data_IF_866371073593
#
_entry.id   IF_866371073593
#
_cell.length_a   1.000
_cell.length_b   1.000
_cell.length_c   1.000
_cell.angle_alpha   90.00
_cell.angle_beta   90.00
_cell.angle_gamma   90.00
#
_symmetry.space_group_name_H-M   'P 1'
#
loop_
_entity.id
_entity.type
_entity.pdbx_description
1 polymer ?
#
# COMPACT_ATOMS: atom_id res chain seq x y z
N UNK A 1 -9.58 -7.73 14.86
CA UNK A 1 -8.25 -7.31 14.24
C UNK A 1 -9.21 -6.55 12.84
N UNK A 2 -8.89 -5.27 12.35
CA UNK A 2 -8.63 -5.09 11.34
C UNK A 2 -7.74 -5.37 10.69
N UNK A 3 -7.99 -5.64 9.10
CA UNK A 3 -6.97 -6.03 8.22
C UNK A 3 -5.49 -4.44 8.04
N UNK A 4 -4.72 -4.70 7.58
CA UNK A 4 -3.58 -4.25 7.65
C UNK A 4 -3.79 -3.76 6.01
N UNK A 5 -3.27 -2.43 6.08
CA UNK A 5 -2.79 -2.04 4.69
C UNK A 5 -2.08 -0.60 4.37
N UNK A 6 -1.28 -0.99 3.79
CA UNK A 6 -0.34 -0.03 3.72
C UNK A 6 -0.57 1.42 2.10
N UNK A 7 -0.57 2.37 2.40
CA UNK A 7 -0.90 3.36 1.11
C UNK A 7 0.41 3.92 1.10
N UNK A 8 0.49 4.17 -0.30
CA UNK A 8 2.48 4.32 -0.77
C UNK A 8 2.05 6.20 -1.34
N UNK A 9 0.64 6.75 -0.83
CA UNK A 9 0.55 7.99 -1.16
C UNK A 9 -0.53 8.64 -0.40
N UNK A 10 -0.85 10.19 -0.03
CA UNK A 10 -2.21 10.73 -0.13
C UNK A 10 -3.16 10.68 -1.06
N UNK A 11 -4.45 10.16 -1.04
CA UNK A 11 -5.37 9.77 -1.82
C UNK A 11 -6.31 10.83 -1.49
N UNK A 12 -7.16 11.20 -2.21
CA UNK A 12 -8.62 11.89 -2.23
C UNK A 12 -9.29 11.64 -0.78
N UNK A 13 -9.08 12.24 0.63
CA UNK A 13 -9.65 11.83 1.82
C UNK A 13 -10.85 11.46 1.53
N UNK A 14 -11.91 11.10 0.32
CA UNK A 14 -13.08 10.77 0.30
C UNK A 14 -12.90 9.13 0.39
N UNK A 15 -11.80 8.99 -0.15
CA UNK A 15 -11.64 7.07 -0.54
C UNK A 15 -10.41 6.55 0.74
N UNK A 16 -9.74 7.54 1.22
CA UNK A 16 -9.06 7.44 2.55
C UNK A 16 -9.88 7.16 3.63
N UNK A 17 -11.02 8.03 3.96
CA UNK A 17 -11.47 8.01 4.69
C UNK A 17 -12.49 6.60 5.23
N UNK A 18 -12.36 5.83 4.10
CA UNK A 18 -13.66 4.53 3.31
C UNK A 18 -12.79 3.53 3.94
N UNK A 19 -11.31 3.52 3.50
CA UNK A 19 -10.42 2.41 4.07
C UNK A 19 -9.63 2.81 5.47
N UNK A 20 -9.73 3.71 5.91
CA UNK A 20 -9.86 3.80 7.55
C UNK A 20 -10.84 3.56 8.51
N UNK A 21 -11.87 3.15 7.53
CA UNK A 21 -13.60 2.39 8.06
C UNK A 21 -13.24 0.66 8.35
N UNK A 22 -12.50 0.09 7.27
CA UNK A 22 -12.07 -1.36 7.53
C UNK A 22 -11.18 -2.22 7.80
N UNK A 23 -9.87 -0.86 7.81
CA UNK A 23 -8.60 -1.08 7.31
C UNK A 23 -7.68 -0.34 8.50
N UNK A 24 -6.58 -1.35 9.58
CA UNK A 24 -5.42 -0.21 10.22
C UNK A 24 -4.74 0.29 8.69
N UNK A 25 -4.60 1.70 8.67
CA UNK A 25 -3.73 2.46 7.55
C UNK A 25 -2.13 2.78 8.29
N UNK A 26 -1.25 2.09 7.61
CA UNK A 26 -0.23 2.93 7.28
C UNK A 26 -0.05 3.66 6.20
N UNK A 27 0.01 5.31 6.52
CA UNK A 27 0.18 5.98 5.16
C UNK A 27 1.54 6.74 5.07
N UNK A 28 2.08 6.50 3.77
CA UNK A 28 3.28 7.14 3.26
C UNK A 28 2.78 8.86 3.07
N UNK A 29 3.11 9.29 4.07
CA UNK A 29 3.08 10.94 4.01
C UNK A 29 4.55 11.72 3.61
N UNK A 30 4.95 11.26 3.12
CA UNK A 30 6.51 12.09 2.58
C UNK A 30 6.47 12.42 1.01
N UNK A 31 7.09 13.67 0.38
CA UNK A 31 6.63 14.19 -0.33
C UNK A 31 7.30 13.41 -2.00
N UNK A 32 8.18 12.43 -1.60
CA UNK A 32 8.98 11.93 -2.80
C UNK A 32 7.67 10.08 -1.89
N UNK A 33 8.32 9.58 -3.40
CA UNK A 33 7.82 8.41 -3.62
C UNK A 33 8.04 7.46 -2.60
N UNK A 34 7.69 6.08 -1.87
CA UNK A 34 8.68 5.39 -1.24
C UNK A 34 9.11 4.31 -1.97
N UNK A 35 10.65 4.37 -1.46
CA UNK A 35 12.07 3.59 -2.08
C UNK A 35 11.40 1.84 -1.91
N UNK A 36 11.91 1.90 -3.14
CA UNK A 36 11.40 -0.01 -3.02
C UNK A 36 11.58 -0.72 -2.04
N UNK A 37 12.50 -0.45 -1.10
CA UNK A 37 13.16 -0.79 0.04
C UNK A 37 12.13 -0.67 1.00
N UNK A 38 11.48 0.28 1.04
CA UNK A 38 10.61 1.14 1.91
C UNK A 38 9.38 -0.27 1.89
N UNK A 39 9.13 -0.38 0.60
CA UNK A 39 7.86 -0.97 -0.33
C UNK A 39 7.92 -2.74 0.45
N UNK A 40 9.13 -2.97 0.32
CA UNK A 40 9.76 -4.53 0.67
C UNK A 40 9.22 -4.78 2.18
N UNK A 41 10.08 -3.29 2.82
CA UNK A 41 9.59 -3.55 4.38
C UNK A 41 8.20 -3.99 4.57
N UNK A 42 7.51 -2.66 4.01
CA UNK A 42 6.14 -2.42 4.98
C UNK A 42 5.24 -3.79 4.70
N UNK A 43 5.31 -4.37 3.07
CA UNK A 43 4.75 -5.32 2.87
C UNK A 43 4.87 -6.69 3.30
N UNK A 44 5.93 -6.82 4.05
CA UNK A 44 6.38 -8.10 4.91
C UNK A 44 4.52 -8.41 6.16
N UNK A 45 3.98 -7.07 6.41
CA UNK A 45 2.83 -7.34 7.65
C UNK A 45 1.95 -6.52 7.15
N UNK A 46 1.29 -6.56 5.81
CA UNK A 46 0.06 -6.08 5.54
C UNK A 46 -0.75 -6.97 4.95
N UNK A 47 -2.21 -6.86 4.52
CA UNK A 47 -2.91 -7.34 4.15
C UNK A 47 -3.25 -7.11 2.52
N UNK A 48 -3.15 -5.40 2.47
CA UNK A 48 -3.34 -5.02 1.14
C UNK A 48 -1.95 -3.87 1.01
N UNK A 49 -2.02 -3.61 -0.29
CA UNK A 49 -1.57 -2.35 -0.52
C UNK A 49 -2.53 -1.63 -2.00
N UNK A 50 -2.50 0.04 -1.27
CA UNK A 50 -2.44 1.18 -2.18
C UNK A 50 -1.64 1.12 -3.14
N UNK A 51 -1.39 1.09 -4.21
CA UNK A 51 0.27 1.76 -5.13
C UNK A 51 -0.57 2.46 -5.93
N UNK A 52 0.45 3.37 -6.74
CA UNK A 52 0.68 4.62 -7.65
C UNK A 52 1.25 3.68 -9.09
N UNK A 53 1.68 4.34 -10.01
CA UNK A 53 2.08 3.82 -11.48
C UNK A 53 3.56 3.96 -11.34
N UNK A 54 4.03 4.81 -10.01
CA UNK A 54 5.89 4.95 -9.99
C UNK A 54 6.40 4.17 -9.19
N UNK A 55 5.23 3.44 -8.28
CA UNK A 55 5.72 2.25 -7.28
C UNK A 55 6.21 0.88 -8.11
N UNK A 56 7.42 0.34 -8.07
CA UNK A 56 8.02 -0.68 -8.79
C UNK A 56 7.11 -2.04 -7.70
N UNK A 57 6.14 -2.38 -8.47
CA UNK A 57 5.50 -3.71 -7.67
C UNK A 57 5.72 -4.44 -8.70
N UNK A 58 7.19 -5.25 -7.89
CA UNK A 58 7.64 -6.46 -8.94
C UNK A 58 7.37 -8.11 -8.27
N UNK A 59 7.84 -8.74 -8.96
CA UNK A 59 7.78 -10.34 -7.98
C UNK A 59 8.92 -10.64 -6.96
N UNK A 60 9.58 -9.41 -6.35
CA UNK A 60 10.20 -9.46 -5.33
C UNK A 60 9.42 -8.52 -3.94
N UNK A 61 8.24 -7.47 -4.67
CA UNK A 61 7.76 -7.61 -3.59
C UNK A 61 6.76 -8.65 -2.98
N UNK A 62 6.00 -9.28 -4.21
CA UNK A 62 5.16 -10.12 -3.61
C UNK A 62 5.99 -11.43 -3.30
N UNK A 63 6.92 -11.84 -3.32
CA UNK A 63 8.38 -12.94 -2.60
C UNK A 63 8.07 -12.15 -1.24
N UNK A 64 8.45 -11.02 -1.18
CA UNK A 64 8.36 -10.34 0.50
C UNK A 64 7.32 -10.12 1.22
N UNK A 65 5.59 -10.21 0.61
CA UNK A 65 4.71 -9.78 0.89
C UNK A 65 3.50 -11.34 1.51
N UNK A 66 4.10 -12.02 2.34
CA UNK A 66 3.34 -13.73 2.72
C UNK A 66 1.92 -13.58 2.76
N UNK A 67 1.45 -12.22 3.47
CA UNK A 67 0.17 -11.78 3.50
C UNK A 67 -1.01 -10.66 3.27
N UNK A 68 -0.37 -10.87 1.73
CA UNK A 68 -0.62 -9.80 0.78
C UNK A 68 -1.75 -10.16 0.12
N UNK A 69 -3.29 -9.98 0.08
CA UNK A 69 -3.97 -10.54 -0.74
C UNK A 69 -4.65 -9.86 -1.64
N UNK A 70 -4.30 -8.31 -2.23
CA UNK A 70 -4.54 -7.57 -3.17
C UNK A 70 -3.68 -6.16 -2.86
N UNK A 71 -3.71 -6.03 -4.48
CA UNK A 71 -3.06 -5.04 -4.32
C UNK A 71 -3.69 -4.15 -5.39
N UNK A 72 -3.92 -2.56 -4.92
CA UNK A 72 -5.22 -1.75 -5.67
C UNK A 72 -4.25 -0.70 -6.44
N UNK A 73 -4.02 -0.41 -7.64
CA UNK A 73 -3.32 0.41 -8.22
C UNK A 73 -4.55 1.86 -7.98
N UNK A 74 -3.93 2.43 -7.20
CA UNK A 74 -4.53 3.97 -7.89
C UNK A 74 -4.21 4.31 -9.14
N UNK A 75 -4.85 3.66 -10.49
CA UNK A 75 -4.38 4.05 -11.91
C UNK A 75 -5.31 3.12 -12.72
N UNK A 76 -5.33 3.54 -14.04
CA UNK A 76 -5.66 2.46 -14.98
C UNK A 76 -5.21 1.23 -15.51
N UNK A 77 -4.39 1.44 -15.90
CA UNK A 77 -3.13 1.01 -16.48
C UNK A 77 -2.54 -0.53 -15.51
#
# INVERSE_FOLDING_TARGET
>A
MKPKVFVTREIPERGLSKIKEFFEVDLWTDEAPPPKRVILEKVRDVDALVSLLTDPIDAEIFDAAPKLRIVSQYAVG
#
